data_IF_081585475980
#
_entry.id   IF_081585475980
#
_cell.length_a   1.000
_cell.length_b   1.000
_cell.length_c   1.000
_cell.angle_alpha   90.00
_cell.angle_beta   90.00
_cell.angle_gamma   90.00
#
_symmetry.space_group_name_H-M   'P 1'
#
loop_
_entity.id
_entity.type
_entity.pdbx_description
1 polymer ?
#
# COMPACT_ATOMS: atom_id res chain seq x y z
N UNK A 1 7.47 -9.99 8.65
CA UNK A 1 6.20 -9.05 8.74
C UNK A 1 6.43 -8.61 10.10
N UNK A 2 6.48 -6.97 10.19
CA UNK A 2 7.28 -6.52 11.35
C UNK A 2 6.27 -6.76 12.81
N UNK A 3 6.38 -6.88 13.79
CA UNK A 3 6.24 -7.27 14.48
C UNK A 3 5.66 -5.90 15.07
N UNK A 4 4.00 -5.58 15.79
CA UNK A 4 3.40 -4.51 16.18
C UNK A 4 2.29 -5.20 16.95
N UNK A 5 1.97 -4.34 17.92
CA UNK A 5 1.32 -5.09 19.43
C UNK A 5 0.27 -4.81 19.07
N UNK A 6 -0.62 -4.24 17.77
CA UNK A 6 -1.90 -4.41 17.56
C UNK A 6 -2.39 -5.05 16.14
N UNK A 7 -1.70 -6.37 16.30
CA UNK A 7 -1.85 -6.99 14.96
C UNK A 7 -2.74 -7.85 14.86
N UNK A 8 -4.01 -8.05 14.40
CA UNK A 8 -5.23 -9.84 14.12
C UNK A 8 -4.52 -10.73 13.89
N UNK A 9 -3.21 -10.96 13.08
CA UNK A 9 -2.54 -11.86 12.41
C UNK A 9 -2.20 -12.83 13.72
N UNK A 10 -1.54 -12.40 14.57
CA UNK A 10 -1.46 -12.95 15.94
C UNK A 10 -2.16 -13.40 17.00
N UNK A 11 -3.51 -12.95 17.36
CA UNK A 11 -4.14 -12.79 18.03
C UNK A 11 -5.07 -13.93 18.41
N UNK A 12 -5.42 -14.51 19.59
CA UNK A 12 -6.55 -15.52 19.22
C UNK A 12 -8.09 -14.55 19.39
N UNK A 13 -9.13 -15.57 19.01
CA UNK A 13 -10.53 -14.91 18.76
C UNK A 13 -10.51 -13.61 20.26
N UNK A 14 -10.50 -14.45 21.55
CA UNK A 14 -10.59 -13.86 22.47
C UNK A 14 -10.04 -12.21 22.64
N UNK A 15 -9.05 -12.18 22.13
CA UNK A 15 -7.85 -11.03 21.68
C UNK A 15 -8.37 -9.97 20.45
N UNK A 16 -8.76 -10.86 19.75
CA UNK A 16 -9.17 -9.79 18.73
C UNK A 16 -10.40 -9.26 19.31
N UNK A 17 -11.57 -10.07 19.73
CA UNK A 17 -12.68 -9.37 20.39
C UNK A 17 -12.08 -7.96 20.94
N UNK A 18 -11.54 -8.40 21.72
CA UNK A 18 -11.51 -7.08 22.85
C UNK A 18 -10.34 -5.94 22.08
N UNK A 19 -9.84 -6.32 21.19
CA UNK A 19 -9.05 -5.00 20.22
C UNK A 19 -10.11 -4.27 19.57
N UNK A 20 -11.33 -5.34 18.39
CA UNK A 20 -12.27 -4.76 17.95
C UNK A 20 -13.09 -3.69 18.91
N UNK A 21 -13.60 -3.90 20.30
CA UNK A 21 -14.54 -3.41 20.43
C UNK A 21 -13.41 -1.87 21.33
N UNK A 22 -12.22 -1.66 21.01
CA UNK A 22 -11.59 -0.53 21.50
C UNK A 22 -11.08 0.49 20.25
N UNK A 23 -10.33 -0.38 19.24
CA UNK A 23 -10.39 0.39 18.33
C UNK A 23 -10.91 1.33 17.84
N UNK A 24 -10.78 2.28 17.03
CA UNK A 24 -11.11 3.84 16.44
C UNK A 24 -11.11 2.96 14.76
N UNK A 25 -10.21 2.43 14.42
CA UNK A 25 -10.02 1.96 12.80
C UNK A 25 -9.43 0.56 13.07
N UNK A 26 -10.03 -0.22 11.92
CA UNK A 26 -9.10 -1.60 11.65
C UNK A 26 -8.84 -0.85 10.25
N UNK A 27 -7.08 -1.93 10.05
CA UNK A 27 -6.36 -0.97 8.90
C UNK A 27 -5.91 -2.32 7.76
N UNK A 28 -6.67 -2.67 6.75
CA UNK A 28 -6.35 -2.96 5.79
C UNK A 28 -5.01 -2.78 4.92
N UNK A 29 -3.64 -3.50 4.77
CA UNK A 29 -2.67 -3.04 4.07
C UNK A 29 -3.54 -3.67 3.12
N UNK A 30 -3.18 -3.27 1.78
CA UNK A 30 -2.74 -3.58 0.25
C UNK A 30 -1.72 -3.71 -0.80
N UNK A 31 -1.63 -4.45 -1.07
CA UNK A 31 -0.57 -4.75 -2.22
C UNK A 31 -0.89 -5.19 -3.13
N UNK A 32 0.88 -5.92 -3.75
CA UNK A 32 0.37 -6.89 -4.84
C UNK A 32 1.45 -8.04 -5.14
N UNK A 33 1.29 -8.84 -5.74
CA UNK A 33 2.17 -9.98 -6.32
C UNK A 33 2.48 -9.16 -7.94
N UNK A 34 3.69 -8.94 -7.99
CA UNK A 34 4.23 -7.99 -9.50
C UNK A 34 5.25 -7.86 -9.69
N UNK A 35 5.93 -7.89 -10.98
CA UNK A 35 7.27 -7.66 -11.23
C UNK A 35 7.74 -6.33 -10.87
N UNK A 36 8.87 -6.41 -10.34
CA UNK A 36 9.34 -5.09 -10.02
C UNK A 36 11.02 -4.55 -10.24
N UNK A 37 10.92 -4.92 -11.61
CA UNK A 37 12.23 -5.09 -12.50
C UNK A 37 12.93 -6.52 -11.72
N UNK A 38 14.10 -6.35 -12.20
CA UNK A 38 15.32 -7.24 -12.21
C UNK A 38 15.87 -7.19 -10.68
N UNK A 39 15.67 -6.60 -10.24
CA UNK A 39 16.55 -5.99 -8.82
C UNK A 39 15.93 -6.75 -7.59
N UNK A 40 14.24 -6.03 -7.70
CA UNK A 40 13.48 -6.03 -6.18
C UNK A 40 12.36 -7.41 -6.75
N UNK A 41 11.91 -7.80 -5.18
CA UNK A 41 11.13 -9.01 -5.02
C UNK A 41 10.03 -8.69 -5.70
N UNK A 42 8.96 -9.88 -6.10
CA UNK A 42 7.64 -9.28 -6.64
C UNK A 42 6.43 -9.24 -5.59
N UNK A 43 7.28 -9.11 -4.14
CA UNK A 43 6.26 -8.68 -3.47
C UNK A 43 6.25 -7.26 -2.68
N UNK A 44 7.16 -6.75 -3.55
CA UNK A 44 7.66 -5.44 -2.85
C UNK A 44 6.48 -4.64 -2.37
N UNK A 45 5.26 -4.29 -3.37
CA UNK A 45 3.97 -3.51 -3.26
C UNK A 45 3.68 -4.21 -1.42
N UNK A 46 3.44 -5.77 -1.56
CA UNK A 46 2.53 -6.45 -0.08
C UNK A 46 3.81 -5.90 1.25
N UNK A 47 5.49 -6.13 0.54
CA UNK A 47 6.15 -5.72 1.88
C UNK A 47 5.80 -4.26 2.50
N UNK A 48 5.69 -3.22 1.36
CA UNK A 48 5.26 -1.72 1.67
C UNK A 48 4.40 -1.50 2.30
N UNK A 49 3.16 -2.30 2.53
CA UNK A 49 1.74 -2.41 2.88
C UNK A 49 1.61 -2.16 3.92
N UNK A 50 2.85 -3.89 4.09
CA UNK A 50 2.50 -4.24 5.58
C UNK A 50 3.59 -3.72 6.96
N UNK A 51 4.72 -2.91 6.12
CA UNK A 51 5.34 -2.44 6.69
C UNK A 51 5.01 -0.62 7.45
N UNK A 52 4.28 -0.38 6.33
CA UNK A 52 3.60 1.08 6.22
C UNK A 52 2.35 1.17 7.50
N UNK A 53 2.16 -0.16 7.20
CA UNK A 53 0.78 0.05 8.57
C UNK A 53 1.14 -0.28 9.74
N UNK A 54 2.55 -1.11 9.95
CA UNK A 54 2.86 -1.38 11.17
C UNK A 54 3.47 0.15 11.86
N UNK A 55 4.37 0.86 10.88
CA UNK A 55 4.11 2.01 11.23
C UNK A 55 3.22 3.28 11.96
N UNK A 56 2.15 3.03 10.72
CA UNK A 56 1.09 3.70 10.99
C UNK A 56 0.37 3.34 12.86
N UNK A 57 0.07 2.22 12.90
CA UNK A 57 -0.52 1.56 14.55
C UNK A 57 0.14 1.81 15.36
N UNK A 58 1.72 1.76 15.21
CA UNK A 58 2.31 2.28 16.20
C UNK A 58 2.81 3.38 16.82
N UNK A 59 2.83 4.33 15.56
CA UNK A 59 2.21 6.19 15.87
C UNK A 59 0.76 6.27 16.11
N UNK A 60 0.17 5.44 16.16
CA UNK A 60 -1.01 6.24 16.52
C UNK A 60 -1.88 6.92 17.58
N UNK A 61 -1.11 6.23 18.52
CA UNK A 61 -1.04 6.37 20.36
C UNK A 61 -0.92 7.68 20.51
N UNK A 62 0.40 8.39 19.52
CA UNK A 62 0.84 9.72 19.58
C UNK A 62 -0.57 10.75 19.09
N UNK A 63 -1.50 10.52 18.12
CA UNK A 63 -2.41 10.87 17.80
C UNK A 63 -3.96 10.89 18.09
N UNK A 64 -3.88 9.95 20.17
CA UNK A 64 -5.37 9.67 20.17
C UNK A 64 -5.62 9.25 19.41
N UNK A 65 -5.38 7.99 18.82
CA UNK A 65 -5.93 6.88 17.90
C UNK A 65 -5.44 5.68 18.38
N UNK A 66 -6.70 4.72 18.21
CA UNK A 66 -6.28 3.29 18.37
C UNK A 66 -6.18 2.31 17.06
N UNK A 67 -5.81 1.93 16.72
CA UNK A 67 -5.57 1.13 15.10
C UNK A 67 -5.46 -0.70 15.54
N UNK A 68 -6.16 -0.99 14.69
CA UNK A 68 -5.77 -2.64 14.79
C UNK A 68 -5.41 -2.99 12.83
N UNK A 69 -3.67 -3.80 12.95
CA UNK A 69 -3.77 -4.00 12.07
C UNK A 69 -4.54 -5.13 11.37
N UNK A 70 -5.24 -5.52 10.24
CA UNK A 70 -5.32 -6.80 9.14
C UNK A 70 -4.32 -7.24 8.93
N UNK A 71 -4.48 -8.11 8.61
CA UNK A 71 -3.21 -9.84 7.74
C UNK A 71 -3.66 -8.54 6.32
N UNK A 72 -2.54 -8.18 5.71
CA UNK A 72 -2.04 -7.61 4.56
C UNK A 72 -2.69 -8.51 3.21
N UNK A 73 -3.54 -7.68 2.47
CA UNK A 73 -3.91 -8.90 0.97
C UNK A 73 -2.61 -8.28 -0.32
N UNK A 74 -2.08 -9.95 -0.18
CA UNK A 74 -0.66 -9.75 -1.00
C UNK A 74 -1.53 -9.49 -2.01
N UNK A 75 -2.84 -9.94 -2.63
CA UNK A 75 -3.24 -9.66 -4.30
C UNK A 75 -3.65 -8.97 -4.90
N UNK A 76 -2.88 -8.55 -5.81
CA UNK A 76 -4.24 -7.41 -6.41
C UNK A 76 -4.57 -7.09 -7.92
N UNK A 77 -4.96 -5.95 -8.79
CA UNK A 77 -5.40 -5.81 -9.64
C UNK A 77 -3.32 -5.59 -10.57
N UNK A 78 -3.00 -6.50 -11.08
CA UNK A 78 -1.71 -6.18 -11.72
C UNK A 78 -1.96 -6.96 -12.91
N UNK A 79 -3.14 -6.70 -14.37
CA UNK A 79 -3.00 -7.58 -15.50
C UNK A 79 -1.91 -6.72 -16.57
N UNK A 80 -1.46 -5.41 -16.26
CA UNK A 80 -0.65 -4.96 -16.94
C UNK A 80 0.84 -5.48 -16.83
N UNK A 81 0.92 -6.34 -15.61
CA UNK A 81 2.16 -7.06 -15.40
C UNK A 81 2.50 -8.47 -16.16
N UNK A 82 1.02 -8.89 -16.61
CA UNK A 82 1.06 -10.01 -16.17
C UNK A 82 2.04 -11.21 -17.37
N UNK A 83 2.40 -9.83 -18.72
CA UNK A 83 3.81 -10.66 -19.40
C UNK A 83 5.14 -10.49 -18.52
N UNK A 84 5.20 -10.14 -17.37
CA UNK A 84 6.35 -10.73 -16.76
C UNK A 84 6.31 -12.22 -16.05
N UNK A 85 7.23 -12.82 -16.00
CA UNK A 85 6.57 -14.33 -14.88
C UNK A 85 6.92 -13.66 -13.42
N UNK A 86 5.75 -14.40 -12.76
CA UNK A 86 5.87 -13.79 -11.09
C UNK A 86 4.60 -13.89 -10.83
N UNK A 87 4.04 -12.69 -11.55
CA UNK A 87 3.04 -11.71 -11.11
C UNK A 87 1.80 -12.63 -11.04
N UNK A 88 0.96 -12.23 -10.13
CA UNK A 88 -0.09 -13.19 -9.46
C UNK A 88 -1.55 -12.43 -8.90
N UNK A 89 -2.51 -12.21 -10.20
CA UNK A 89 -3.50 -10.86 -9.75
C UNK A 89 -4.91 -11.54 -10.02
N UNK A 90 -5.95 -10.77 -9.63
CA UNK A 90 -6.94 -10.84 -9.68
C UNK A 90 -7.75 -9.85 -10.79
N UNK A 91 -8.70 -10.49 -11.27
CA UNK A 91 -9.40 -9.67 -12.09
C UNK A 91 -10.11 -8.23 -11.21
N UNK A 92 -10.43 -7.67 -12.21
CA UNK A 92 -10.33 -6.31 -11.45
C UNK A 92 -12.25 -6.50 -10.31
N UNK A 93 -13.12 -7.06 -11.02
CA UNK A 93 -14.45 -7.16 -10.61
C UNK A 93 -13.82 -8.33 -8.78
N UNK A 94 -13.35 -9.54 -9.09
CA UNK A 94 -12.95 -10.39 -7.94
C UNK A 94 -12.34 -9.61 -6.67
N UNK A 95 -10.97 -8.74 -7.15
CA UNK A 95 -10.56 -8.19 -6.08
C UNK A 95 -11.08 -7.03 -5.57
N UNK A 96 -12.54 -6.05 -6.33
CA UNK A 96 -13.48 -5.39 -5.69
C UNK A 96 -14.27 -6.65 -4.64
N UNK A 97 -14.31 -7.61 -4.81
CA UNK A 97 -15.76 -8.59 -4.48
C UNK A 97 -14.32 -9.26 -3.33
N UNK A 98 -13.48 -9.37 -2.92
CA UNK A 98 -12.63 -9.89 -2.15
C UNK A 98 -12.42 -8.91 -0.57
N UNK A 99 -12.05 -7.58 -1.26
CA UNK A 99 -12.11 -6.17 -0.47
C UNK A 99 -13.21 -5.64 -0.02
N UNK A 100 -14.67 -6.16 -0.35
CA UNK A 100 -16.13 -5.71 0.48
C UNK A 100 -16.58 -7.32 0.99
N UNK A 101 -15.67 -8.27 0.68
CA UNK A 101 -16.22 -9.53 2.00
C UNK A 101 -15.36 -9.37 2.87
N UNK A 102 -13.84 -8.73 2.98
CA UNK A 102 -13.15 -8.73 3.52
C UNK A 102 -13.56 -7.26 4.85
N UNK A 103 -14.42 -6.13 4.11
CA UNK A 103 -14.96 -4.76 4.76
C UNK A 103 -16.25 -5.71 5.57
N UNK A 104 -17.01 -6.22 4.73
CA UNK A 104 -18.17 -6.80 5.38
C UNK A 104 -18.02 -7.66 6.56
N UNK A 105 -17.07 -8.33 6.58
CA UNK A 105 -16.65 -9.37 7.44
C UNK A 105 -16.46 -8.83 9.37
N UNK A 106 -15.25 -7.50 8.96
CA UNK A 106 -14.56 -6.85 10.14
C UNK A 106 -16.32 -5.88 10.36
N UNK A 107 -17.05 -5.24 9.40
CA UNK A 107 -18.10 -4.45 9.79
C UNK A 107 -19.43 -5.79 11.00
N UNK A 108 -18.99 -7.06 10.42
CA UNK A 108 -20.37 -7.49 11.23
C UNK A 108 -19.34 -8.14 12.71
N UNK A 109 -18.31 -8.17 12.70
CA UNK A 109 -17.44 -7.92 14.02
C UNK A 109 -17.73 -7.10 15.44
N UNK A 110 -18.25 -5.84 14.63
CA UNK A 110 -18.62 -4.37 15.14
C UNK A 110 -17.73 -3.09 15.11
N UNK A 111 -16.43 -3.22 13.84
CA UNK A 111 -15.45 -2.32 13.94
C UNK A 111 -16.44 -1.31 13.17
N UNK A 112 -15.81 -0.05 13.26
CA UNK A 112 -17.21 0.87 12.69
C UNK A 112 -16.72 2.21 11.63
N UNK A 113 -14.94 1.86 11.22
CA UNK A 113 -14.35 2.26 10.71
C UNK A 113 -13.32 1.34 9.92
N UNK A 114 -13.18 1.16 8.39
CA UNK A 114 -12.05 1.15 7.87
C UNK A 114 -11.43 1.76 6.98
N UNK A 115 -9.69 1.86 7.48
CA UNK A 115 -8.97 2.40 6.64
C UNK A 115 -8.32 1.21 6.45
N UNK A 116 -8.41 1.53 4.62
CA UNK A 116 -7.56 0.67 3.52
C UNK A 116 -6.26 1.61 3.16
N UNK A 117 -5.21 1.37 3.53
CA UNK A 117 -3.83 1.53 2.73
C UNK A 117 -3.20 0.77 1.93
N UNK A 118 -2.88 1.87 0.95
CA UNK A 118 -2.73 0.65 -0.35
C UNK A 118 -1.17 1.82 -0.97
N UNK A 119 -0.17 0.56 -1.43
CA UNK A 119 0.96 0.89 -1.99
C UNK A 119 1.10 0.59 -3.34
N UNK A 120 0.10 -0.08 -4.03
CA UNK A 120 0.19 -0.60 -5.64
C UNK A 120 -0.90 0.00 -6.11
N UNK A 121 -0.30 0.72 -7.40
CA UNK A 121 -1.09 2.20 -8.56
C UNK A 121 -2.25 1.33 -8.93
N UNK A 122 -2.02 0.12 -9.39
CA UNK A 122 -3.44 -0.97 -9.93
C UNK A 122 -4.55 -1.26 -9.32
N UNK A 123 -4.34 -0.81 -7.81
CA UNK A 123 -5.77 -1.00 -6.97
C UNK A 123 -6.27 0.37 -7.10
N UNK A 124 -5.88 1.50 -6.97
CA UNK A 124 -6.78 2.19 -6.79
C UNK A 124 -8.22 2.32 -7.16
N UNK A 125 -8.53 2.61 -8.61
CA UNK A 125 -9.97 2.61 -9.42
C UNK A 125 -10.52 1.64 -8.74
N UNK A 126 -9.80 -0.16 -8.45
CA UNK A 126 -10.73 -0.95 -7.66
C UNK A 126 -11.37 -0.85 -6.05
N UNK A 127 -10.33 -0.26 -5.19
CA UNK A 127 -10.44 0.19 -4.02
C UNK A 127 -11.66 1.21 -4.13
N UNK A 128 -11.46 2.51 -4.99
CA UNK A 128 -12.26 3.16 -4.64
C UNK A 128 -14.00 2.67 -4.90
N UNK A 129 -13.93 1.85 -5.68
CA UNK A 129 -15.26 0.77 -6.05
C UNK A 129 -15.46 -0.05 -5.06
N UNK A 130 -14.48 -0.50 -4.04
CA UNK A 130 -14.90 -1.08 -3.04
C UNK A 130 -15.54 -0.31 -1.98
N UNK A 131 -14.46 0.77 -1.51
CA UNK A 131 -14.67 1.38 -0.32
C UNK A 131 -16.53 2.06 -0.67
N UNK A 132 -16.50 3.03 -1.51
CA UNK A 132 -18.18 2.77 -1.78
C UNK A 132 -19.01 2.19 -1.68
N UNK A 133 -18.85 0.88 -2.29
CA UNK A 133 -20.03 0.14 -2.07
C UNK A 133 -20.14 -0.31 -0.23
N UNK A 134 -19.04 -0.61 0.07
CA UNK A 134 -18.74 -0.87 1.78
C UNK A 134 -19.74 0.34 2.50
N UNK A 135 -19.09 1.44 2.03
CA UNK A 135 -19.55 2.19 3.20
C UNK A 135 -21.06 3.03 2.37
N UNK A 136 -21.57 2.31 1.50
CA UNK A 136 -23.44 2.13 0.92
C UNK A 136 -23.97 1.04 1.31
N UNK A 137 -23.23 0.04 1.45
CA UNK A 137 -24.16 -1.25 1.68
C UNK A 137 -24.27 -1.87 3.13
N UNK A 138 -23.35 -1.06 4.47
CA UNK A 138 -23.16 -1.25 5.27
C UNK A 138 -23.05 -0.18 6.22
N UNK A 139 -22.74 -0.52 7.77
CA UNK A 139 -22.50 1.08 8.47
C UNK A 139 -21.30 1.61 8.43
N UNK A 140 -20.25 0.84 8.08
CA UNK A 140 -18.71 0.89 7.66
C UNK A 140 -18.38 2.11 7.15
N UNK A 141 -17.83 3.25 8.07
CA UNK A 141 -17.47 4.50 7.18
C UNK A 141 -15.62 4.06 6.54
N UNK A 142 -15.60 4.38 5.60
CA UNK A 142 -13.97 3.77 5.03
C UNK A 142 -13.65 4.94 4.49
N UNK A 143 -12.30 4.90 4.58
CA UNK A 143 -11.14 5.97 4.20
C UNK A 143 -10.21 5.03 3.92
N UNK A 144 -9.79 5.70 2.41
CA UNK A 144 -8.77 5.25 1.36
C UNK A 144 -7.76 6.12 1.86
N UNK A 145 -6.16 5.39 1.82
CA UNK A 145 -4.88 5.79 1.61
C UNK A 145 -4.22 5.37 0.67
N UNK A 146 -3.82 5.85 -0.35
CA UNK A 146 -2.50 5.79 -1.29
C UNK A 146 -1.57 6.09 -0.85
N UNK A 147 -0.42 5.83 -0.26
CA UNK A 147 0.63 5.92 0.70
C UNK A 147 1.25 7.63 0.13
N UNK A 148 1.75 6.99 -1.18
CA UNK A 148 2.33 7.93 -2.29
C UNK A 148 1.64 9.06 -2.81
N UNK A 149 0.44 9.16 -2.48
CA UNK A 149 -0.06 10.61 -2.36
C UNK A 149 -0.25 11.48 -1.34
N UNK A 150 0.06 10.87 -0.50
CA UNK A 150 0.78 11.77 0.92
C UNK A 150 2.26 12.16 0.80
N UNK A 151 3.03 11.06 0.21
CA UNK A 151 4.61 11.35 0.38
C UNK A 151 4.91 12.06 -0.88
N UNK A 152 4.19 12.18 -1.76
CA UNK A 152 4.39 12.78 -3.21
C UNK A 152 5.46 14.18 -3.62
N UNK A 153 5.29 14.87 -2.38
CA UNK A 153 6.15 16.11 -2.66
C UNK A 153 7.91 15.83 -1.74
N UNK A 154 7.38 15.23 -0.93
CA UNK A 154 9.09 14.73 -0.10
C UNK A 154 9.98 13.74 -1.38
N UNK A 155 9.07 13.02 -1.59
CA UNK A 155 9.62 11.98 -2.68
C UNK A 155 9.97 12.97 -4.10
N UNK A 156 9.19 13.82 -4.41
CA UNK A 156 9.71 14.46 -5.55
C UNK A 156 10.77 15.24 -5.23
N UNK A 157 11.22 15.77 -4.14
CA UNK A 157 11.99 16.47 -3.23
C UNK A 157 13.47 15.66 -3.41
N UNK A 158 13.13 14.51 -2.66
CA UNK A 158 14.63 13.42 -2.51
C UNK A 158 15.34 12.67 -3.63
N UNK A 159 14.67 12.59 -4.94
CA UNK A 159 14.05 11.52 -6.13
C UNK A 159 13.85 11.50 -7.26
N UNK A 160 13.44 13.87 -7.48
CA UNK A 160 13.62 14.10 -8.62
C UNK A 160 11.50 13.73 -9.55
N UNK A 161 11.28 13.85 -10.75
CA UNK A 161 10.41 13.57 -10.97
C UNK A 161 9.58 12.77 -11.80
N UNK A 162 11.24 11.69 -11.97
CA UNK A 162 11.03 10.27 -12.60
C UNK A 162 10.77 9.25 -11.91
N UNK A 163 10.80 9.22 -10.85
CA UNK A 163 10.50 8.41 -9.71
C UNK A 163 9.40 7.27 -10.30
N UNK A 164 9.11 6.06 -9.48
CA UNK A 164 7.61 5.54 -10.48
C UNK A 164 7.85 3.56 -9.48
N UNK A 165 7.27 3.10 -10.29
CA UNK A 165 6.98 1.34 -10.19
C UNK A 165 8.59 0.91 -10.17
N UNK A 166 8.98 -0.02 -9.37
CA UNK A 166 10.46 -0.61 -9.30
C UNK A 166 11.80 0.42 -9.59
N UNK A 167 11.44 1.60 -9.07
CA UNK A 167 12.39 2.41 -9.19
C UNK A 167 13.14 3.17 -7.74
N UNK A 168 13.43 4.25 -7.57
CA UNK A 168 14.48 4.76 -6.28
C UNK A 168 13.65 4.52 -5.25
N UNK A 169 12.63 5.16 -5.18
CA UNK A 169 11.77 5.20 -3.93
C UNK A 169 11.64 3.84 -3.21
N UNK A 170 10.63 2.80 -4.11
CA UNK A 170 10.38 1.55 -3.51
C UNK A 170 11.77 0.64 -3.70
N UNK A 171 13.00 0.80 -4.04
CA UNK A 171 14.20 -0.11 -3.85
C UNK A 171 14.77 0.63 -2.46
N UNK A 172 14.57 1.72 -2.31
CA UNK A 172 15.51 2.37 -1.21
C UNK A 172 14.20 1.81 0.20
N UNK A 173 13.10 1.80 -0.18
CA UNK A 173 12.15 0.95 0.82
C UNK A 173 13.24 -0.60 1.37
N UNK A 174 12.77 -1.14 0.37
CA UNK A 174 13.09 -2.36 -0.13
C UNK A 174 15.07 -2.15 0.81
N UNK A 175 15.68 -1.75 0.59
CA UNK A 175 17.02 -1.58 0.87
C UNK A 175 16.97 -1.40 2.35
N UNK A 176 15.77 -0.42 2.74
CA UNK A 176 15.59 -0.33 4.26
C UNK A 176 15.09 -1.22 5.27
N UNK A 177 14.39 -1.91 4.69
CA UNK A 177 13.87 -2.69 5.54
C UNK A 177 14.11 -3.95 5.64
N UNK A 178 14.20 -4.16 3.90
CA UNK A 178 14.38 -6.05 4.00
C UNK A 178 15.90 -5.91 2.54
N UNK A 179 17.50 -5.29 2.83
CA UNK A 179 17.78 -5.58 1.91
C UNK A 179 18.75 -6.74 1.24
N UNK A 180 18.05 -7.83 2.24
CA UNK A 180 18.90 -9.12 2.01
C UNK A 180 17.70 -9.11 0.45
N UNK A 181 16.84 -8.84 0.51
CA UNK A 181 15.85 -9.25 -0.95
C UNK A 181 16.46 -8.41 -2.27
N UNK A 182 17.30 -7.57 -2.34
CA UNK A 182 18.10 -6.76 -3.18
C UNK A 182 18.98 -7.26 -4.17
N UNK A 183 19.03 -7.28 -4.99
CA UNK A 183 19.61 -7.74 -6.16
C UNK A 183 20.67 -6.43 -6.63
N UNK A 184 21.22 -6.26 -5.87
CA UNK A 184 22.06 -4.65 -6.03
C UNK A 184 22.81 -4.87 -7.57
N UNK A 185 23.74 -6.15 -7.80
CA UNK A 185 24.08 -6.03 -9.16
C UNK A 185 23.16 -6.42 -10.07
N UNK A 186 21.87 -6.11 -10.16
CA UNK A 186 20.90 -6.11 -11.45
C UNK A 186 20.49 -4.87 -11.22
N UNK A 187 20.62 -3.43 -10.63
CA UNK A 187 19.80 -2.23 -10.51
C UNK A 187 20.37 -1.29 -11.92
N UNK A 188 19.52 -1.29 -12.85
CA UNK A 188 19.88 -0.84 -14.20
C UNK A 188 18.92 0.40 -14.23
N UNK A 189 19.48 2.03 -14.92
CA UNK A 189 17.70 3.20 -14.98
C UNK A 189 16.83 2.33 -16.07
N UNK A 190 15.58 2.84 -15.58
CA UNK A 190 14.61 2.20 -16.44
C UNK A 190 13.84 3.09 -16.98
N UNK A 191 13.87 3.77 -18.23
CA UNK A 191 13.23 4.53 -19.24
C UNK A 191 12.26 3.98 -19.93
N UNK A 192 10.66 4.92 -19.69
CA UNK A 192 10.08 4.85 -19.99
C UNK A 192 9.70 5.03 -21.68
N UNK A 193 8.91 4.10 -22.66
CA UNK A 193 8.39 4.61 -23.82
C UNK A 193 7.49 6.27 -23.56
N UNK A 194 7.66 6.85 -24.63
CA UNK A 194 6.55 7.93 -25.05
C UNK A 194 5.45 7.18 -24.94
N UNK A 195 4.53 8.06 -23.44
CA UNK A 195 3.06 7.14 -23.86
C UNK A 195 2.23 8.26 -24.72
N UNK A 196 1.21 7.45 -24.97
CA UNK A 196 -0.22 8.63 -25.79
C UNK A 196 -0.73 9.11 -24.80
N UNK A 197 -1.09 10.49 -25.69
CA UNK A 197 -1.72 11.46 -25.25
C UNK A 197 -2.79 11.34 -24.35
N UNK A 198 -4.03 9.89 -25.00
CA UNK A 198 -5.03 9.44 -24.81
C UNK A 198 -4.65 8.39 -24.24
N UNK A 199 -6.13 7.39 -23.51
CA UNK A 199 -5.65 6.50 -22.73
C UNK A 199 -5.70 4.86 -23.48
N UNK A 200 -5.26 4.42 -23.25
CA UNK A 200 -4.71 3.03 -23.71
C UNK A 200 -4.33 2.01 -22.62
N UNK A 201 -4.77 0.78 -22.88
CA UNK A 201 -4.50 -0.57 -22.08
C UNK A 201 -3.03 -0.57 -22.40
N UNK A 202 -2.31 -0.97 -21.86
CA UNK A 202 -0.89 -1.16 -22.69
C UNK A 202 0.31 -2.48 -21.31
N UNK A 203 0.59 -3.82 -21.57
CA UNK A 203 1.22 -4.33 -20.85
C UNK A 203 2.63 -3.62 -20.83
N UNK A 204 3.07 -3.56 -19.34
CA UNK A 204 4.53 -2.91 -18.97
C UNK A 204 5.33 -2.95 -19.61
N UNK A 205 5.81 -4.09 -20.42
CA UNK A 205 6.78 -4.88 -22.15
C UNK A 205 7.03 -3.90 -22.99
N UNK A 206 5.58 -3.07 -23.03
CA UNK A 206 5.08 -2.08 -24.04
C UNK A 206 5.50 -1.09 -23.50
N UNK A 207 5.60 -0.60 -22.48
CA UNK A 207 6.28 1.06 -21.86
C UNK A 207 7.75 0.83 -21.28
N UNK A 208 8.14 -0.23 -21.06
CA UNK A 208 9.59 -0.64 -20.21
C UNK A 208 9.94 -1.97 -20.58
N UNK A 209 11.34 -1.76 -20.87
CA UNK A 209 12.46 -2.75 -21.14
C UNK A 209 12.39 -3.76 -20.06
N UNK A 210 12.67 -3.35 -18.92
CA UNK A 210 13.23 -4.14 -17.59
C UNK A 210 11.67 -3.98 -16.80
N UNK A 211 10.58 -3.23 -16.83
CA UNK A 211 9.40 -3.23 -16.21
C UNK A 211 9.28 -2.35 -15.10
N UNK A 212 10.31 -1.35 -15.41
CA UNK A 212 10.29 -0.16 -14.31
C UNK A 212 10.17 1.17 -14.24
N UNK A 213 9.57 2.31 -13.68
CA UNK A 213 9.63 3.45 -14.42
C UNK A 213 10.97 4.13 -13.19
N UNK A 214 11.77 4.62 -13.61
CA UNK A 214 12.89 5.24 -12.72
C UNK A 214 14.17 5.30 -12.79
N UNK A 215 14.61 5.20 -11.89
CA UNK A 215 16.53 5.04 -11.80
C UNK A 215 16.73 4.74 -10.90
N UNK A 216 16.37 2.89 -9.91
CA UNK A 216 16.63 2.20 -8.63
C UNK A 216 18.58 2.59 -8.53
N UNK A 217 19.34 2.99 -9.37
CA UNK A 217 20.60 3.03 -8.91
C UNK A 217 20.49 4.34 -7.95
N UNK A 218 20.02 5.51 -8.19
CA UNK A 218 19.55 6.31 -7.16
C UNK A 218 18.85 6.70 -5.84
N UNK A 219 18.55 4.77 -5.55
CA UNK A 219 17.78 4.52 -4.02
C UNK A 219 18.81 4.88 -3.32
N UNK A 220 18.46 5.86 -2.16
CA UNK A 220 18.93 6.39 -1.06
C UNK A 220 17.60 5.74 0.48
N UNK A 221 18.12 4.88 0.84
CA UNK A 221 17.36 4.45 2.10
C UNK A 221 17.38 5.77 3.40
N UNK A 222 18.74 5.99 3.48
CA UNK A 222 18.59 7.32 4.74
C UNK A 222 17.93 8.52 3.77
N UNK A 223 17.78 8.61 3.26
CA UNK A 223 16.88 9.74 2.50
C UNK A 223 15.41 9.52 2.59
N UNK A 224 14.86 7.63 2.37
CA UNK A 224 13.62 7.52 2.73
C UNK A 224 13.13 7.79 4.33
N UNK A 225 13.99 6.83 5.01
CA UNK A 225 13.25 6.69 6.98
C UNK A 225 12.54 8.13 6.91
N UNK A 226 13.19 9.10 6.96
CA UNK A 226 12.53 10.49 7.44
C UNK A 226 11.33 10.66 6.80
N UNK A 227 11.13 10.71 5.12
CA UNK A 227 9.87 10.16 4.77
C UNK A 227 8.37 9.49 5.10
N UNK A 228 8.96 8.45 5.49
CA UNK A 228 7.55 7.24 5.79
C UNK A 228 7.54 7.48 6.81
N UNK A 229 8.41 8.35 8.09
CA UNK A 229 8.21 8.48 9.69
C UNK A 229 7.62 10.42 9.19
N UNK A 230 7.56 11.43 8.27
CA UNK A 230 6.57 12.42 8.29
C UNK A 230 5.11 11.81 7.26
N UNK A 231 4.89 10.88 6.58
CA UNK A 231 3.72 10.75 5.91
C UNK A 231 2.78 10.02 6.79
N UNK A 232 3.87 9.04 7.70
CA UNK A 232 3.04 8.45 8.45
C UNK A 232 1.95 9.41 9.45
N UNK A 233 3.03 10.61 10.06
CA UNK A 233 2.03 11.35 10.23
C UNK A 233 1.41 12.44 9.77
N UNK A 234 1.15 12.38 8.59
CA UNK A 234 0.58 13.68 8.01
C UNK A 234 -0.80 12.73 7.70
N UNK A 235 -0.88 11.06 7.80
CA UNK A 235 -1.60 10.08 7.09
C UNK A 235 -2.61 10.14 8.12
N UNK A 236 -2.25 10.01 9.74
CA UNK A 236 -2.44 10.04 10.78
C UNK A 236 -3.10 11.25 11.42
N UNK A 237 -3.01 11.98 11.16
CA UNK A 237 -3.12 13.82 11.47
C UNK A 237 -4.06 14.34 10.55
N UNK A 238 -4.27 14.33 9.17
CA UNK A 238 -5.52 13.75 8.34
C UNK A 238 -6.68 13.20 8.79
N UNK A 239 -6.68 11.52 9.19
CA UNK A 239 -7.64 11.30 10.13
C UNK A 239 -8.15 11.30 11.39
N UNK A 240 -7.34 12.42 12.01
CA UNK A 240 -7.85 13.40 13.12
C UNK A 240 -8.83 14.41 12.56
N UNK A 241 -8.07 15.03 11.46
CA UNK A 241 -9.44 16.34 11.10
C UNK A 241 -10.16 15.61 10.30
N UNK A 242 -10.28 14.64 9.53
CA UNK A 242 -11.71 13.77 9.36
C UNK A 242 -12.69 13.63 10.19
N UNK A 243 -11.64 13.14 11.24
CA UNK A 243 -13.22 12.59 12.61
C UNK A 243 -13.43 13.46 13.06
N UNK A 244 -12.18 15.11 13.49
CA UNK A 244 -13.31 16.12 13.89
C UNK A 244 -14.08 16.82 13.02
N UNK A 245 -14.00 16.37 11.84
CA UNK A 245 -15.15 16.90 10.75
C UNK A 245 -16.60 16.22 11.00
N UNK A 246 -16.48 14.85 11.60
CA UNK A 246 -17.37 13.82 11.69
C UNK A 246 -17.28 13.39 10.59
N UNK A 247 -16.28 13.34 9.73
CA UNK A 247 -16.59 11.86 8.67
C UNK A 247 -16.16 10.36 9.08
#
# INVERSE_FOLDING_TARGET
MPETDADLFGMTWEDAEAAINEVDFAVLPTGSIEQHGPHLPVSTDTLRADHLTAELVDAAGGFDLDLLRLPPLPYGQSEHHMRFPGTITLSTGTYVDVVREIGESVAEHGVERLLILNTHGGNREPLSIAADRLGRDTDLTVHFVHWTDFAREDLKEAYGEGWGHAGDHETSFVELYRPDLVRAGKKEPQEADEMPRTWSYEYFDQVTELGGLGDPTNSDPDALEPIVEATTREILGALVEDLDAGW
#
